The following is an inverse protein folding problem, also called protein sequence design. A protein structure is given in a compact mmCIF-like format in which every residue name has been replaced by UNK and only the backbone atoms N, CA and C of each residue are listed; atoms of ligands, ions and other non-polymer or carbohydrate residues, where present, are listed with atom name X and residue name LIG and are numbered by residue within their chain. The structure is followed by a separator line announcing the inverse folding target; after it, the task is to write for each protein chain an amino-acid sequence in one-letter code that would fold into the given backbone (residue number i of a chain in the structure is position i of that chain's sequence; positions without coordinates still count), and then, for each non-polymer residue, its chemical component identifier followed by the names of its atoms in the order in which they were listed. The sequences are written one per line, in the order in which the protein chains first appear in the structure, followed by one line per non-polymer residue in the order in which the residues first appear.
data_IF_528013200622
#
_entry.id   IF_528013200622
#
_cell.length_a   1.000
_cell.length_b   1.000
_cell.length_c   1.000
_cell.angle_alpha   90.00
_cell.angle_beta   90.00
_cell.angle_gamma   90.00
#
_symmetry.space_group_name_H-M   'P 1'
#
loop_
_entity.id
_entity.type
_entity.pdbx_description
1 polymer ?
#
# COMPACT_ATOMS: atom_id res chain seq x y z
N UNK A 1 18.97 -19.49 -31.27
CA UNK A 1 18.76 -18.82 -30.61
C UNK A 1 17.70 -17.84 -30.85
N UNK A 2 16.36 -18.72 -29.83
CA UNK A 2 14.66 -18.18 -29.68
C UNK A 2 14.47 -17.42 -28.79
N UNK A 3 14.85 -15.77 -29.16
CA UNK A 3 14.42 -14.51 -28.57
C UNK A 3 12.89 -15.03 -28.63
N UNK A 4 12.80 -15.15 -27.35
CA UNK A 4 10.94 -15.43 -26.73
C UNK A 4 10.74 -13.96 -26.24
N UNK A 5 10.60 -12.83 -26.89
CA UNK A 5 9.97 -11.68 -26.17
C UNK A 5 8.58 -11.92 -25.45
N UNK A 6 8.92 -12.41 -24.19
CA UNK A 6 8.10 -12.20 -23.06
C UNK A 6 7.05 -11.02 -23.26
N UNK A 7 6.25 -11.24 -24.25
CA UNK A 7 5.14 -9.73 -24.46
C UNK A 7 4.43 -9.62 -23.42
N UNK A 8 4.78 -10.26 -22.28
CA UNK A 8 3.70 -10.23 -20.96
C UNK A 8 4.46 -9.62 -20.02
N UNK A 9 3.83 -8.66 -18.80
CA UNK A 9 4.03 -7.81 -17.79
C UNK A 9 5.12 -8.70 -16.73
N UNK A 10 6.34 -8.44 -16.32
CA UNK A 10 7.36 -9.30 -15.57
C UNK A 10 6.60 -10.25 -14.37
N UNK A 11 6.52 -11.19 -13.70
CA UNK A 11 5.95 -11.37 -12.64
C UNK A 11 5.98 -10.79 -11.28
N UNK A 12 7.54 -10.46 -11.25
CA UNK A 12 7.94 -9.46 -10.01
C UNK A 12 7.06 -7.99 -10.01
N UNK A 13 6.74 -7.55 -10.90
CA UNK A 13 5.61 -6.50 -11.18
C UNK A 13 4.12 -6.91 -11.01
N UNK A 14 3.96 -8.34 -11.15
CA UNK A 14 2.21 -8.60 -11.18
C UNK A 14 2.42 -8.62 -9.23
N UNK A 15 3.36 -9.55 -8.49
CA UNK A 15 3.50 -10.00 -7.24
C UNK A 15 3.56 -8.90 -6.47
N UNK A 16 3.87 -7.43 -6.93
CA UNK A 16 3.98 -6.01 -6.14
C UNK A 16 3.01 -5.78 -6.00
N UNK A 17 2.60 -5.92 -7.17
CA UNK A 17 0.82 -5.20 -7.74
C UNK A 17 -0.20 -5.90 -6.26
N UNK A 18 -0.34 -7.26 -6.42
CA UNK A 18 -1.09 -7.91 -5.71
C UNK A 18 -0.58 -8.03 -4.14
N UNK A 19 1.01 -7.87 -3.46
CA UNK A 19 0.73 -7.37 -2.19
C UNK A 19 1.17 -6.16 -1.84
N UNK A 20 0.80 -5.04 -2.64
CA UNK A 20 0.14 -3.51 -2.30
C UNK A 20 -1.30 -3.93 -2.60
N UNK A 21 -1.99 -4.34 -3.15
CA UNK A 21 -3.38 -4.36 -3.10
C UNK A 21 -3.75 -5.18 -1.46
N UNK A 22 -3.12 -5.95 -0.84
CA UNK A 22 -3.47 -6.90 -0.03
C UNK A 22 -2.65 -5.86 1.11
N UNK A 23 -1.49 -4.86 1.47
CA UNK A 23 -1.57 -4.12 2.28
C UNK A 23 -2.71 -2.75 2.33
N UNK A 24 -3.32 -1.87 0.94
CA UNK A 24 -4.62 -1.31 1.12
C UNK A 24 -5.91 -2.23 1.77
N UNK A 25 -5.96 -3.38 1.49
CA UNK A 25 -7.44 -3.84 1.97
C UNK A 25 -6.93 -4.17 3.20
N UNK A 26 -6.02 -4.34 4.26
CA UNK A 26 -5.22 -4.74 5.59
C UNK A 26 -5.22 -3.45 5.91
N UNK A 27 -4.94 -2.15 5.28
CA UNK A 27 -5.22 -0.92 5.81
C UNK A 27 -6.52 -0.66 6.29
N UNK A 28 -7.62 -0.60 4.99
CA UNK A 28 -8.98 -0.74 5.45
C UNK A 28 -9.35 -0.83 6.59
N UNK A 29 -9.46 -2.85 6.70
CA UNK A 29 -9.58 -3.39 7.96
C UNK A 29 -9.33 -2.72 9.00
N UNK A 30 -7.92 -2.63 9.15
CA UNK A 30 -7.44 -2.12 10.50
C UNK A 30 -8.47 -0.96 10.93
N UNK A 31 -8.38 0.10 9.93
CA UNK A 31 -8.94 1.34 10.16
C UNK A 31 -10.85 1.13 10.41
N UNK A 32 -11.32 0.50 9.75
CA UNK A 32 -12.86 0.10 10.24
C UNK A 32 -12.58 -0.65 11.52
N UNK A 33 -11.68 -1.83 11.80
CA UNK A 33 -11.71 -2.21 12.97
C UNK A 33 -11.32 -1.01 14.32
N UNK A 34 -10.65 -0.61 13.41
CA UNK A 34 -10.29 0.99 14.87
C UNK A 34 -11.75 1.90 15.14
N UNK A 35 -12.03 2.48 14.14
CA UNK A 35 -13.58 3.13 13.90
C UNK A 35 -14.54 2.35 15.21
N UNK A 36 -14.79 1.23 14.71
CA UNK A 36 -16.13 0.39 14.87
C UNK A 36 -15.45 0.27 16.86
N UNK A 37 -14.11 0.14 17.07
CA UNK A 37 -13.84 -0.44 18.69
C UNK A 37 -13.99 0.70 19.27
N UNK A 38 -13.24 2.17 18.95
CA UNK A 38 -13.17 3.22 19.48
C UNK A 38 -14.53 3.99 19.49
N UNK A 39 -14.84 3.87 18.30
CA UNK A 39 -16.77 4.32 18.58
C UNK A 39 -17.46 3.50 19.20
N UNK A 40 -17.80 2.66 19.56
CA UNK A 40 -18.38 1.78 20.10
C UNK A 40 -18.16 1.57 22.08
N UNK A 41 -17.03 2.69 22.54
CA UNK A 41 -16.76 3.07 23.92
C UNK A 41 -16.72 4.54 24.64
N UNK A 42 -17.27 4.90 22.73
CA UNK A 42 -17.23 6.55 23.63
C UNK A 42 -18.99 6.77 23.72
N UNK A 43 -18.85 7.80 24.13
CA UNK A 43 -20.48 9.01 24.23
C UNK A 43 -19.96 10.44 23.63
N UNK A 44 -18.61 10.37 23.77
CA UNK A 44 -18.43 11.85 23.76
C UNK A 44 -18.47 12.02 22.38
N UNK A 45 -19.36 13.31 21.86
CA UNK A 45 -19.63 13.44 20.32
C UNK A 45 -18.21 14.12 19.51
N UNK A 46 -17.54 14.50 20.29
CA UNK A 46 -16.23 16.00 19.73
C UNK A 46 -15.03 14.36 19.43
N UNK A 47 -14.70 13.23 20.31
CA UNK A 47 -14.15 11.79 19.84
C UNK A 47 -14.67 11.41 18.81
N UNK A 48 -15.72 11.39 18.49
CA UNK A 48 -17.09 10.56 17.30
C UNK A 48 -17.00 11.63 16.37
N UNK A 49 -16.67 13.25 16.81
CA UNK A 49 -16.44 13.78 15.03
C UNK A 49 -14.86 13.65 14.69
N UNK A 50 -14.12 13.39 16.03
CA UNK A 50 -12.52 13.42 15.19
C UNK A 50 -12.50 11.46 14.74
N UNK A 51 -13.11 10.43 15.57
CA UNK A 51 -12.53 9.36 14.25
C UNK A 51 -13.41 9.35 13.24
N UNK A 52 -14.79 9.90 13.18
CA UNK A 52 -15.48 10.35 11.53
C UNK A 52 -14.34 11.16 10.59
N UNK A 53 -13.93 11.89 10.87
CA UNK A 53 -12.95 12.80 10.43
C UNK A 53 -11.51 11.81 9.75
N UNK A 54 -10.91 11.46 11.06
CA UNK A 54 -10.25 10.16 10.44
C UNK A 54 -10.41 9.03 9.55
N UNK A 55 -11.47 8.54 9.34
CA UNK A 55 -12.02 7.60 9.31
C UNK A 55 -12.16 8.07 7.50
N UNK A 56 -12.54 8.90 7.14
CA UNK A 56 -12.54 9.70 5.86
C UNK A 56 -11.08 10.43 5.59
N UNK A 57 -10.79 10.70 5.98
CA UNK A 57 -9.41 10.67 5.70
C UNK A 57 -8.49 9.43 5.45
N UNK A 58 -8.57 8.35 6.06
CA UNK A 58 -8.01 7.26 5.60
C UNK A 58 -8.58 6.45 4.54
N UNK A 59 -9.93 6.56 4.36
CA UNK A 59 -10.50 6.16 3.13
C UNK A 59 -9.92 6.92 1.96
N UNK A 60 -10.02 8.36 1.74
CA UNK A 60 -8.85 8.88 1.02
C UNK A 60 -7.52 8.60 0.23
N UNK A 61 -6.62 8.40 1.18
CA UNK A 61 -5.54 7.76 1.39
C UNK A 61 -5.71 6.31 0.78
N UNK A 62 -6.54 5.88 0.93
CA UNK A 62 -6.73 4.04 0.55
C UNK A 62 -7.01 4.02 -0.75
N UNK A 63 -7.82 5.53 -1.39
CA UNK A 63 -8.37 5.28 -2.40
C UNK A 63 -7.27 6.21 -3.68
N UNK A 64 -6.34 6.92 -3.34
CA UNK A 64 -5.24 7.48 -3.60
C UNK A 64 -4.09 6.79 -3.90
N UNK A 65 -3.47 5.50 -2.82
CA UNK A 65 -2.98 4.86 -2.58
C UNK A 65 -3.32 3.39 -3.96
N UNK A 66 -4.40 3.14 -3.86
CA UNK A 66 -4.83 1.97 -4.68
C UNK A 66 -5.11 2.49 -5.92
N UNK A 67 -4.96 4.37 -6.45
CA UNK A 67 -4.83 4.70 -7.64
C UNK A 67 -3.42 4.94 -7.82
N UNK A 68 -2.58 5.11 -7.23
CA UNK A 68 -0.98 4.69 -7.60
C UNK A 68 -0.56 3.61 -7.77
N UNK A 69 -1.12 2.66 -7.14
CA UNK A 69 -0.63 0.80 -7.28
C UNK A 69 -0.94 0.62 -8.89
N UNK A 70 -2.60 0.88 -9.15
CA UNK A 70 -2.86 0.76 -10.28
C UNK A 70 -1.36 1.79 -11.34
N UNK A 71 -1.56 3.04 -11.21
CA UNK A 71 -0.34 3.69 -12.06
C UNK A 71 1.15 2.57 -12.06
N UNK A 72 1.27 1.84 -11.33
CA UNK A 72 2.93 1.15 -10.99
C UNK A 72 2.32 0.11 -11.93
N UNK A 73 1.17 -0.65 -12.11
CA UNK A 73 0.97 -1.96 -12.73
C UNK A 73 1.25 -1.25 -14.05
N UNK A 74 0.72 -0.42 -14.41
CA UNK A 74 0.68 0.05 -15.94
C UNK A 74 2.04 0.82 -16.41
N UNK A 75 3.31 0.56 -15.47
CA UNK A 75 4.63 0.80 -16.01
C UNK A 75 5.48 2.10 -15.66
N UNK A 76 4.39 3.23 -14.69
CA UNK A 76 4.64 4.29 -14.48
C UNK A 76 5.99 4.47 -13.61
N UNK A 77 7.00 5.10 -14.14
CA UNK A 77 8.34 5.11 -13.07
C UNK A 77 7.81 6.12 -11.69
N UNK A 78 7.09 7.61 -12.27
CA UNK A 78 6.53 8.07 -10.92
C UNK A 78 6.14 7.39 -9.53
N UNK A 79 5.31 6.02 -9.75
CA UNK A 79 4.59 5.77 -9.00
C UNK A 79 5.40 4.55 -8.35
N UNK A 80 6.39 4.08 -8.32
CA UNK A 80 7.40 3.71 -7.54
C UNK A 80 8.20 4.62 -6.59
N UNK A 81 8.47 5.97 -6.94
CA UNK A 81 9.57 6.80 -6.30
C UNK A 81 8.19 7.16 -5.26
N UNK A 82 6.87 7.35 -5.58
CA UNK A 82 5.53 7.65 -4.99
C UNK A 82 5.23 6.36 -3.80
N UNK A 83 4.99 5.43 -4.14
CA UNK A 83 5.38 4.29 -3.23
C UNK A 83 6.01 3.79 -2.30
N UNK A 84 7.53 4.29 -2.82
CA UNK A 84 8.17 4.08 -1.56
C UNK A 84 8.05 5.31 -0.91
N UNK A 85 7.75 6.29 -1.23
CA UNK A 85 7.84 7.42 0.08
C UNK A 85 6.77 7.12 0.84
N UNK A 86 5.73 6.93 0.19
CA UNK A 86 4.51 6.22 1.24
C UNK A 86 4.75 5.21 1.55
N UNK A 87 5.53 4.10 1.22
CA UNK A 87 6.10 2.90 2.37
C UNK A 87 7.04 3.56 3.65
N UNK A 88 7.75 4.67 2.98
CA UNK A 88 8.39 5.20 4.26
C UNK A 88 8.22 5.63 5.31
N UNK A 89 6.46 6.39 4.58
CA UNK A 89 5.84 7.74 5.75
C UNK A 89 5.36 6.37 6.80
N UNK A 90 4.58 5.22 6.07
CA UNK A 90 3.79 4.45 6.77
C UNK A 90 5.08 3.40 7.81
N UNK A 91 6.39 3.13 7.55
CA UNK A 91 7.29 2.92 8.55
C UNK A 91 7.44 3.92 9.30
N UNK A 92 7.99 5.37 9.41
CA UNK A 92 7.79 6.11 10.48
C UNK A 92 6.67 6.50 11.56
N UNK A 93 5.57 6.22 11.15
CA UNK A 93 3.97 6.26 11.38
C UNK A 93 4.00 4.84 12.17
N UNK A 94 4.17 3.57 12.15
CA UNK A 94 4.29 1.99 12.70
C UNK A 94 5.26 2.19 13.65
N UNK A 95 5.70 3.06 14.29
CA UNK A 95 6.46 3.15 15.65
C UNK A 95 5.88 3.47 16.85
N UNK A 96 5.06 3.69 16.90
CA UNK A 96 4.22 4.50 17.77
C UNK A 96 3.60 2.96 18.70
N UNK A 97 3.28 1.71 17.66
CA UNK A 97 2.65 0.57 18.57
C UNK A 97 2.91 -0.41 17.71
N UNK A 98 3.68 -1.75 18.38
CA UNK A 98 4.11 -2.72 17.91
C UNK A 98 2.95 -3.79 17.67
N UNK A 99 2.15 -4.01 16.60
CA UNK A 99 1.26 -5.17 16.75
C UNK A 99 1.34 -6.08 15.50
N UNK A 100 1.14 -8.04 15.75
CA UNK A 100 1.44 -8.85 15.08
C UNK A 100 1.05 -8.26 13.65
N UNK A 101 -0.48 -7.45 13.57
CA UNK A 101 -0.70 -7.05 12.38
C UNK A 101 0.08 -5.90 11.85
N UNK A 102 0.69 -5.22 12.14
CA UNK A 102 1.29 -3.82 12.41
C UNK A 102 2.35 -4.54 11.29
N UNK A 103 3.05 -5.99 12.26
CA UNK A 103 4.82 -6.31 11.70
C UNK A 103 4.39 -7.32 10.70
N UNK A 104 2.97 -7.47 10.01
CA UNK A 104 2.96 -8.40 8.87
C UNK A 104 3.15 -7.35 7.71
N UNK A 105 2.00 -6.29 7.70
CA UNK A 105 1.54 -5.46 6.98
C UNK A 105 3.21 -5.09 6.73
N UNK A 106 4.09 -4.43 7.72
CA UNK A 106 5.51 -3.84 7.51
C UNK A 106 6.20 -4.92 6.41
N UNK A 107 6.38 -6.23 6.34
CA UNK A 107 6.93 -6.95 6.11
C UNK A 107 6.45 -7.08 4.38
N UNK A 108 5.07 -6.83 4.43
CA UNK A 108 4.54 -7.17 2.96
C UNK A 108 4.84 -6.03 2.07
N UNK A 109 5.10 -4.69 2.63
CA UNK A 109 5.06 -3.30 2.18
C UNK A 109 6.97 -3.39 1.47
N UNK A 110 7.51 -3.93 3.07
CA UNK A 110 9.27 -4.10 2.67
C UNK A 110 9.61 -5.11 1.07
N UNK A 111 8.54 -6.38 1.27
CA UNK A 111 8.46 -7.44 -0.47
C UNK A 111 8.09 -6.44 -1.32
N UNK A 112 6.76 -6.46 -1.01
CA UNK A 112 6.51 -4.97 -2.51
C UNK A 112 7.41 -4.15 -3.17
N UNK A 113 7.77 -3.66 -2.16
CA UNK A 113 8.57 -2.45 -2.66
C UNK A 113 9.91 -3.44 -3.12
N UNK A 114 10.50 -4.01 -2.37
CA UNK A 114 11.86 -4.76 -3.24
C UNK A 114 11.65 -5.29 -4.70
N UNK A 115 10.41 -5.53 -5.10
CA UNK A 115 9.89 -6.53 -5.78
C UNK A 115 9.86 -5.65 -7.12
N UNK A 116 9.31 -3.90 -6.78
CA UNK A 116 9.11 -2.83 -7.61
C UNK A 116 11.13 -2.64 -8.12
N UNK A 117 11.40 -2.48 -7.45
CA UNK A 117 12.91 -2.08 -8.10
C UNK A 117 13.99 -3.25 -8.49
N UNK A 118 13.52 -4.78 -8.35
CA UNK A 118 14.57 -6.04 -8.88
C UNK A 118 14.98 -5.47 -10.41
N UNK A 119 15.67 -5.91 -11.31
CA UNK A 119 16.07 -5.66 -12.48
C UNK A 119 14.88 -6.24 -13.72
N UNK A 120 14.10 -7.04 -13.16
CA UNK A 120 13.42 -8.16 -13.77
C UNK A 120 12.37 -6.47 -14.62
N UNK A 121 11.57 -6.02 -13.26
CA UNK A 121 10.83 -4.86 -12.98
C UNK A 121 11.39 -3.65 -13.61
N UNK A 122 12.68 -3.16 -13.33
CA UNK A 122 13.48 -1.79 -13.93
C UNK A 122 13.67 -1.84 -15.39
N UNK A 123 13.53 -3.03 -16.18
CA UNK A 123 13.70 -3.30 -17.01
C UNK A 123 12.56 -3.00 -17.94
N UNK A 124 10.92 -3.18 -17.27
CA UNK A 124 9.75 -2.83 -17.93
C UNK A 124 9.80 -1.73 -17.51
N UNK A 125 9.52 -1.10 -16.69
CA UNK A 125 9.32 0.76 -16.20
C UNK A 125 10.38 1.24 -17.33
N UNK A 126 10.96 0.80 -17.72
CA UNK A 126 12.29 1.85 -18.63
C UNK A 126 11.59 1.61 -20.21
N UNK A 127 10.46 0.93 -20.95
CA UNK A 127 10.18 0.80 -21.63
C UNK A 127 8.79 1.46 -22.19
N UNK A 128 8.15 2.03 -20.96
CA UNK A 128 6.63 2.23 -20.73
C UNK A 128 7.12 3.69 -19.80
#
# INVERSE_FOLDING_TARGET
MSTTSATGRPTTVTVSFILWLIVVVVGIIGGIINVIGVGSQTDDTTMRAGLTVGAVIAIVIALVELFIVFKMRDGRNWARIVLLVLAILQLLGIFAAFSVFGTITLILVIVATVLMFLPASNAYFRKH
#
